data_IF_499891659804
#
_entry.id   IF_499891659804
#
_cell.length_a   1.000
_cell.length_b   1.000
_cell.length_c   1.000
_cell.angle_alpha   90.00
_cell.angle_beta   90.00
_cell.angle_gamma   90.00
#
_symmetry.space_group_name_H-M   'P 1'
#
loop_
_entity.id
_entity.type
_entity.pdbx_description
1 polymer ?
#
# COMPACT_ATOMS: atom_id res chain seq x y z
N UNK A 1 -57.33 -3.60 82.87
CA UNK A 1 -57.04 -2.55 82.45
C UNK A 1 -55.01 -2.92 82.38
N UNK A 2 -54.86 -3.22 81.55
CA UNK A 2 -53.20 -3.10 81.55
C UNK A 2 -52.17 -3.23 80.67
N UNK A 3 -51.90 -1.97 80.51
CA UNK A 3 -51.26 -2.00 79.23
C UNK A 3 -49.63 -2.55 79.22
N UNK A 4 -49.39 -3.14 77.84
CA UNK A 4 -48.74 -3.94 77.25
C UNK A 4 -47.62 -3.30 76.80
N UNK A 5 -46.79 -2.68 76.81
CA UNK A 5 -45.43 -1.65 76.49
C UNK A 5 -44.80 -2.86 75.55
N UNK A 6 -44.92 -3.27 74.81
CA UNK A 6 -43.88 -3.69 73.44
C UNK A 6 -42.62 -2.90 73.32
N UNK A 7 -41.55 -3.05 73.89
CA UNK A 7 -40.22 -3.03 73.69
C UNK A 7 -39.88 -3.51 72.20
N UNK A 8 -39.73 -2.36 71.08
CA UNK A 8 -39.22 -2.68 69.49
C UNK A 8 -37.70 -2.94 70.14
N UNK A 9 -36.69 -4.45 69.54
CA UNK A 9 -35.47 -4.44 69.56
C UNK A 9 -35.14 -3.48 68.04
N UNK A 10 -34.13 -2.20 68.19
CA UNK A 10 -33.20 -1.85 67.41
C UNK A 10 -32.29 -2.72 66.66
N UNK A 11 -32.42 -3.16 65.64
CA UNK A 11 -31.44 -3.98 64.68
C UNK A 11 -30.89 -2.94 64.26
N UNK A 12 -29.59 -3.09 65.13
CA UNK A 12 -27.99 -2.06 64.27
C UNK A 12 -27.82 -2.78 63.13
N UNK A 13 -27.49 -1.77 62.15
CA UNK A 13 -26.93 -2.20 61.06
C UNK A 13 -25.72 -2.94 60.84
N UNK A 14 -25.86 -3.28 59.75
CA UNK A 14 -25.04 -4.60 59.53
C UNK A 14 -24.01 -3.95 58.94
N UNK A 15 -22.43 -3.93 58.98
CA UNK A 15 -21.07 -3.92 58.48
C UNK A 15 -21.56 -4.22 57.20
N UNK A 16 -22.19 -3.55 55.87
CA UNK A 16 -21.81 -3.72 54.58
C UNK A 16 -20.19 -3.36 54.14
N UNK A 17 -19.18 -4.41 54.22
CA UNK A 17 -18.02 -4.12 53.58
C UNK A 17 -18.65 -4.09 52.16
N UNK A 18 -17.73 -3.29 51.17
CA UNK A 18 -17.78 -3.25 50.11
C UNK A 18 -17.01 -4.79 49.42
N UNK A 19 -17.84 -5.26 48.78
CA UNK A 19 -17.31 -6.51 47.86
C UNK A 19 -16.33 -5.65 46.86
N UNK A 20 -15.10 -5.98 46.88
CA UNK A 20 -14.28 -5.58 46.17
C UNK A 20 -14.65 -6.48 44.94
N UNK A 21 -14.97 -5.74 43.88
CA UNK A 21 -15.14 -5.81 42.27
C UNK A 21 -13.50 -6.41 42.11
N UNK A 22 -13.93 -7.77 41.00
CA UNK A 22 -12.51 -8.15 40.44
C UNK A 22 -11.89 -7.18 39.76
N UNK A 23 -10.46 -6.80 40.06
CA UNK A 23 -9.97 -6.13 39.34
C UNK A 23 -9.70 -6.48 37.70
N UNK A 24 -10.30 -5.64 36.91
CA UNK A 24 -10.23 -6.20 35.61
C UNK A 24 -8.68 -5.48 35.43
N UNK A 25 -8.57 -6.48 34.87
CA UNK A 25 -6.60 -6.12 33.99
C UNK A 25 -7.27 -4.76 33.23
N UNK A 26 -6.81 -3.61 33.62
CA UNK A 26 -6.85 -2.56 32.80
C UNK A 26 -5.00 -2.75 32.05
N UNK A 27 -5.41 -3.62 30.93
CA UNK A 27 -4.56 -3.37 29.88
C UNK A 27 -3.87 -2.34 30.06
N UNK A 28 -2.64 -1.80 30.30
CA UNK A 28 -2.08 -0.94 30.19
C UNK A 28 -1.72 -0.26 28.63
N UNK A 29 -2.83 0.40 28.16
CA UNK A 29 -2.60 0.32 26.79
C UNK A 29 -1.19 1.60 26.51
N UNK A 30 -0.30 0.75 26.75
CA UNK A 30 1.38 1.62 26.56
C UNK A 30 1.05 2.73 25.38
N UNK A 31 0.99 4.05 25.60
CA UNK A 31 0.91 4.94 24.79
C UNK A 31 0.51 4.82 23.58
N UNK A 32 -0.56 4.08 23.04
CA UNK A 32 -1.03 4.65 21.69
C UNK A 32 -0.48 5.47 20.99
N UNK A 33 0.41 6.16 20.02
CA UNK A 33 0.46 7.22 19.94
C UNK A 33 -0.58 7.47 19.08
N UNK A 34 -1.67 8.28 19.40
CA UNK A 34 -2.79 8.63 18.50
C UNK A 34 -2.49 9.70 17.41
N UNK A 35 -2.57 9.32 16.03
CA UNK A 35 -2.89 10.33 14.94
C UNK A 35 -3.20 11.63 15.35
N UNK A 36 -2.64 12.57 14.98
CA UNK A 36 -3.00 13.98 14.90
C UNK A 36 -3.29 13.94 13.23
N UNK A 37 -4.62 14.83 13.36
CA UNK A 37 -4.92 15.06 11.56
C UNK A 37 -3.88 16.72 11.66
N UNK A 38 -2.67 15.95 10.17
CA UNK A 38 -2.05 17.00 10.31
C UNK A 38 -2.94 18.20 8.94
N UNK A 39 -2.25 19.39 9.33
CA UNK A 39 -2.14 20.42 8.05
C UNK A 39 -2.40 20.52 7.38
N UNK A 40 -3.20 20.43 6.22
CA UNK A 40 -3.18 20.03 4.65
C UNK A 40 -2.56 20.60 4.11
N UNK A 41 -1.62 21.81 4.53
CA UNK A 41 -0.65 22.52 3.57
C UNK A 41 1.03 21.73 3.71
N UNK A 42 1.13 21.17 4.93
CA UNK A 42 2.04 20.70 5.70
C UNK A 42 1.88 19.00 4.84
N UNK A 43 1.11 18.33 4.41
CA UNK A 43 0.89 17.10 3.89
C UNK A 43 0.96 17.18 2.72
N UNK A 44 0.28 18.19 1.71
CA UNK A 44 1.15 18.38 0.19
C UNK A 44 2.15 18.50 -0.01
N UNK A 45 2.98 19.73 0.96
CA UNK A 45 4.66 19.61 1.17
C UNK A 45 5.09 18.34 1.21
N UNK A 46 4.77 17.30 1.98
CA UNK A 46 5.60 16.14 2.54
C UNK A 46 5.08 15.42 1.62
N UNK A 47 4.34 15.08 0.55
CA UNK A 47 3.82 14.02 -0.47
C UNK A 47 4.96 14.67 -1.22
N UNK A 48 4.33 16.00 -1.44
CA UNK A 48 5.26 16.35 -2.69
C UNK A 48 7.10 16.22 -2.77
N UNK A 49 7.54 17.03 -1.56
CA UNK A 49 8.84 16.59 -0.75
C UNK A 49 9.01 14.99 -0.97
N UNK A 50 8.52 14.22 -0.63
CA UNK A 50 8.70 12.75 -0.45
C UNK A 50 8.67 12.17 -1.99
N UNK A 51 7.75 12.51 -3.31
CA UNK A 51 7.94 12.18 -4.34
C UNK A 51 9.02 12.77 -4.74
N UNK A 52 9.36 14.11 -4.79
CA UNK A 52 10.72 14.82 -5.19
C UNK A 52 11.79 13.78 -4.71
N UNK A 53 12.30 13.80 -3.50
CA UNK A 53 13.32 12.61 -2.80
C UNK A 53 13.21 11.42 -3.38
N UNK A 54 12.23 11.02 -3.49
CA UNK A 54 11.68 9.58 -4.43
C UNK A 54 12.29 9.44 -5.99
N UNK A 55 11.80 10.77 -6.52
CA UNK A 55 12.47 10.79 -8.13
C UNK A 55 13.91 11.09 -7.75
N UNK A 56 14.23 11.99 -7.46
CA UNK A 56 15.83 11.86 -6.81
C UNK A 56 17.00 10.88 -7.36
N UNK A 57 16.19 9.91 -6.02
CA UNK A 57 17.38 8.97 -5.46
C UNK A 57 17.11 7.95 -6.98
N UNK A 58 15.67 7.55 -6.99
CA UNK A 58 15.17 6.73 -8.45
C UNK A 58 16.26 6.99 -9.55
N UNK A 59 16.40 8.60 -9.77
CA UNK A 59 17.27 7.95 -11.14
C UNK A 59 18.21 8.67 -10.77
N UNK A 60 19.19 8.70 -9.37
CA UNK A 60 20.58 9.06 -9.08
C UNK A 60 20.91 7.09 -9.27
N UNK A 61 20.23 6.20 -9.01
CA UNK A 61 20.92 4.85 -8.94
C UNK A 61 21.46 4.77 -10.66
N UNK A 62 22.87 4.42 -10.42
CA UNK A 62 23.29 4.35 -11.68
C UNK A 62 23.25 3.24 -12.60
N UNK A 63 22.46 3.43 -13.71
CA UNK A 63 22.46 2.71 -14.90
C UNK A 63 23.42 1.30 -14.91
N UNK A 64 22.75 0.03 -13.77
CA UNK A 64 23.38 -1.17 -14.17
C UNK A 64 23.22 -1.92 -14.99
N UNK A 65 22.74 -1.57 -16.68
CA UNK A 65 22.11 -2.29 -17.60
C UNK A 65 22.51 -3.47 -17.88
N UNK A 66 24.04 -4.09 -17.81
CA UNK A 66 24.35 -5.48 -17.60
C UNK A 66 23.72 -6.04 -16.52
N UNK A 67 24.12 -5.55 -15.24
CA UNK A 67 23.64 -6.76 -13.86
C UNK A 67 21.91 -6.42 -14.15
N UNK A 68 21.26 -5.91 -14.61
CA UNK A 68 19.45 -5.31 -14.98
C UNK A 68 19.30 -6.83 -15.31
N UNK A 69 19.96 -6.90 -16.98
CA UNK A 69 19.77 -7.90 -17.85
C UNK A 69 19.98 -9.09 -17.42
N UNK A 70 21.06 -9.49 -16.63
CA UNK A 70 21.17 -10.87 -15.79
C UNK A 70 20.57 -10.99 -15.02
N UNK A 71 20.05 -10.08 -14.33
CA UNK A 71 18.78 -10.63 -13.58
C UNK A 71 17.99 -10.41 -13.68
N UNK A 72 17.55 -10.11 -14.57
CA UNK A 72 15.82 -10.26 -15.49
C UNK A 72 16.29 -11.97 -16.08
N UNK A 73 17.03 -12.05 -17.22
CA UNK A 73 17.39 -13.40 -17.34
C UNK A 73 17.30 -14.60 -15.89
N UNK A 74 17.32 -14.31 -15.03
CA UNK A 74 17.67 -15.22 -13.85
C UNK A 74 16.44 -15.66 -13.16
N UNK A 75 15.50 -14.01 -13.13
CA UNK A 75 14.06 -14.20 -13.15
C UNK A 75 13.32 -14.97 -13.75
N UNK A 76 13.54 -14.59 -15.08
CA UNK A 76 12.86 -15.44 -16.11
C UNK A 76 12.82 -17.11 -16.42
N UNK A 77 14.27 -17.05 -15.50
CA UNK A 77 14.36 -18.73 -15.59
C UNK A 77 14.06 -19.57 -14.05
N UNK A 78 13.73 -18.72 -13.17
CA UNK A 78 13.44 -18.93 -12.04
C UNK A 78 11.68 -19.27 -12.12
N UNK A 79 11.35 -17.86 -12.91
CA UNK A 79 9.93 -18.11 -13.42
C UNK A 79 9.03 -19.75 -13.66
N UNK A 80 9.94 -19.72 -15.12
CA UNK A 80 10.19 -21.00 -15.91
C UNK A 80 10.12 -22.35 -14.90
N UNK A 81 11.53 -22.62 -14.22
CA UNK A 81 11.51 -23.49 -13.31
C UNK A 81 10.38 -23.68 -12.54
N UNK A 82 9.60 -23.12 -11.96
CA UNK A 82 8.33 -23.10 -11.44
C UNK A 82 7.41 -23.65 -12.07
N UNK A 83 7.28 -22.58 -13.18
CA UNK A 83 5.80 -23.41 -14.27
C UNK A 83 5.05 -21.88 -14.06
N UNK A 84 5.53 -20.98 -13.77
CA UNK A 84 4.60 -19.66 -13.70
C UNK A 84 4.81 -18.48 -14.54
N UNK A 85 6.02 -19.07 -15.53
CA UNK A 85 6.22 -17.84 -16.60
C UNK A 85 5.08 -17.46 -17.26
N UNK A 86 4.06 -17.09 -17.44
CA UNK A 86 3.13 -16.52 -17.84
C UNK A 86 3.12 -15.43 -19.02
N UNK A 87 4.36 -14.47 -18.72
CA UNK A 87 4.24 -13.15 -19.06
C UNK A 87 4.40 -13.03 -20.78
N UNK A 88 5.19 -14.02 -21.20
CA UNK A 88 5.31 -13.76 -22.76
C UNK A 88 4.00 -14.14 -23.41
N UNK A 89 3.28 -15.31 -22.98
CA UNK A 89 1.62 -15.88 -23.57
C UNK A 89 0.87 -14.99 -23.21
N UNK A 90 0.92 -13.95 -22.24
CA UNK A 90 -0.19 -13.27 -22.18
C UNK A 90 -0.18 -11.73 -22.62
N UNK A 91 1.26 -11.28 -22.65
CA UNK A 91 1.69 -10.12 -23.78
C UNK A 91 1.32 -10.33 -24.94
N UNK A 92 1.75 -11.20 -25.64
CA UNK A 92 1.15 -11.65 -27.01
C UNK A 92 -0.17 -11.82 -27.49
N UNK A 93 -0.90 -12.61 -26.00
CA UNK A 93 -2.31 -12.48 -26.15
C UNK A 93 -2.97 -11.70 -26.12
N UNK A 94 -2.85 -10.62 -25.19
CA UNK A 94 -3.62 -8.99 -25.48
C UNK A 94 -2.84 -8.49 -26.62
N UNK A 95 -1.57 -8.41 -26.73
CA UNK A 95 -1.22 -7.25 -27.75
C UNK A 95 -1.88 -7.65 -29.20
N UNK A 96 -2.30 -8.38 -28.87
CA UNK A 96 -3.56 -9.19 -30.58
C UNK A 96 -4.66 -7.87 -30.43
N UNK A 97 -5.22 -7.38 -29.34
CA UNK A 97 -6.13 -6.50 -29.22
C UNK A 97 -6.12 -4.82 -29.12
N UNK A 98 -5.72 -4.40 -30.42
CA UNK A 98 -4.85 -2.99 -30.04
C UNK A 98 -5.74 -2.12 -28.90
N UNK A 99 -7.03 -2.01 -29.10
CA UNK A 99 -8.00 -1.10 -28.06
C UNK A 99 -7.55 -1.39 -26.39
N UNK A 100 -7.42 -3.25 -26.48
CA UNK A 100 -7.30 -2.84 -24.81
C UNK A 100 -5.64 -3.47 -24.61
N UNK A 101 -4.54 -3.22 -25.92
CA UNK A 101 -3.32 -3.23 -25.09
C UNK A 101 -2.95 -1.82 -25.06
N UNK A 102 -3.56 -0.88 -25.57
CA UNK A 102 -3.46 0.69 -25.79
C UNK A 102 -4.06 0.96 -24.34
N UNK A 103 -5.63 1.02 -24.02
CA UNK A 103 -5.93 1.17 -23.14
C UNK A 103 -4.94 0.45 -21.48
N UNK A 104 -4.15 -0.48 -21.45
CA UNK A 104 -3.53 -0.89 -20.40
C UNK A 104 -2.40 -0.27 -20.58
N UNK A 105 -1.66 0.34 -21.96
CA UNK A 105 -0.67 1.29 -21.63
C UNK A 105 -0.81 2.51 -20.61
N UNK A 106 -1.94 3.00 -21.06
CA UNK A 106 -2.48 4.23 -20.47
C UNK A 106 -2.86 4.19 -18.49
N UNK A 107 -3.61 3.12 -18.17
CA UNK A 107 -3.32 2.62 -17.37
C UNK A 107 -2.34 2.30 -16.72
N UNK A 108 -1.18 1.71 -16.94
CA UNK A 108 -0.14 1.32 -16.36
C UNK A 108 0.55 3.03 -16.23
N UNK A 109 0.22 3.74 -17.10
CA UNK A 109 1.31 5.15 -17.17
C UNK A 109 0.50 6.12 -15.98
N UNK A 110 -1.28 5.78 -15.69
CA UNK A 110 -1.45 6.96 -14.67
C UNK A 110 -2.23 6.73 -14.03
N UNK A 111 -3.04 5.51 -14.12
CA UNK A 111 -3.98 5.28 -12.63
C UNK A 111 -3.46 5.08 -11.51
N UNK A 112 -2.67 3.67 -11.39
CA UNK A 112 -2.18 4.25 -9.90
C UNK A 112 -1.48 5.65 -9.36
N UNK A 113 -1.22 6.63 -9.95
CA UNK A 113 -1.36 7.66 -9.31
C UNK A 113 -2.79 8.36 -9.36
N UNK A 114 -3.41 8.17 -10.31
CA UNK A 114 -4.78 8.81 -9.77
C UNK A 114 -5.45 7.77 -8.52
N UNK A 115 -5.65 6.69 -8.82
CA UNK A 115 -6.33 6.11 -7.84
C UNK A 115 -5.47 6.00 -6.17
N UNK A 116 -4.10 5.91 -6.29
CA UNK A 116 -3.64 6.63 -5.00
C UNK A 116 -3.68 7.76 -4.14
N UNK A 117 -3.48 9.05 -4.87
CA UNK A 117 -4.05 9.93 -4.87
C UNK A 117 -5.39 10.09 -4.14
N UNK A 118 -6.32 9.46 -4.75
CA UNK A 118 -7.55 9.55 -4.94
C UNK A 118 -7.98 8.96 -3.17
N UNK A 119 -7.45 8.03 -3.56
CA UNK A 119 -7.46 7.32 -1.90
C UNK A 119 -6.50 8.04 -0.55
N UNK A 120 -6.07 8.68 -0.73
CA UNK A 120 -4.74 9.58 0.34
C UNK A 120 -6.24 10.78 0.29
N UNK A 121 -6.60 11.44 -0.57
CA UNK A 121 -6.86 12.12 -0.32
C UNK A 121 -8.62 12.39 0.31
N UNK A 122 -9.13 10.42 0.16
CA UNK A 122 -10.77 10.39 0.74
C UNK A 122 -10.54 9.87 1.96
N UNK A 123 -9.16 8.87 2.58
CA UNK A 123 -8.57 9.08 3.81
C UNK A 123 -8.16 10.36 4.80
N UNK A 124 -7.72 11.51 4.26
CA UNK A 124 -7.77 12.62 4.48
C UNK A 124 -8.79 13.53 5.30
N UNK A 125 -9.82 13.29 4.07
CA UNK A 125 -11.14 13.98 4.19
C UNK A 125 -12.08 13.03 5.22
N UNK A 126 -11.74 11.97 5.33
CA UNK A 126 -13.31 11.02 5.43
C UNK A 126 -12.90 10.15 7.01
N UNK A 127 -11.40 9.97 6.82
CA UNK A 127 -11.17 9.17 8.11
C UNK A 127 -9.26 9.90 8.63
N UNK A 128 -9.77 11.11 9.09
CA UNK A 128 -8.68 11.57 9.63
C UNK A 128 -7.80 11.03 10.59
N UNK A 129 -8.31 10.12 11.42
CA UNK A 129 -7.94 9.29 12.65
C UNK A 129 -6.69 8.50 12.22
N UNK A 130 -7.26 7.97 10.97
CA UNK A 130 -6.33 6.68 10.26
C UNK A 130 -5.51 7.07 9.45
N UNK A 131 -5.30 8.03 8.69
CA UNK A 131 -4.85 8.83 7.62
C UNK A 131 -3.11 8.68 7.74
N UNK A 132 -2.77 9.07 9.21
CA UNK A 132 -1.67 9.35 9.10
C UNK A 132 -0.51 8.21 9.28
N UNK A 133 -1.77 6.64 9.94
CA UNK A 133 -0.86 5.92 10.03
C UNK A 133 -0.72 4.63 8.52
N UNK A 134 -2.14 4.97 7.69
CA UNK A 134 -2.12 4.49 6.66
C UNK A 134 -1.10 5.06 5.49
N UNK A 135 -1.10 6.66 5.35
CA UNK A 135 -0.17 6.77 4.72
C UNK A 135 1.80 6.55 5.23
N UNK A 136 1.51 6.34 6.50
CA UNK A 136 2.80 5.84 7.03
C UNK A 136 3.38 4.48 5.98
N UNK A 137 2.24 3.27 5.72
CA UNK A 137 2.81 2.47 5.65
C UNK A 137 2.95 2.53 3.81
N UNK A 138 1.83 3.28 3.05
CA UNK A 138 2.73 3.99 2.24
C UNK A 138 4.05 4.22 1.61
N UNK A 139 4.45 5.15 2.51
CA UNK A 139 6.07 5.88 2.53
C UNK A 139 7.34 4.71 2.76
N UNK A 140 6.56 4.11 3.60
CA UNK A 140 7.80 2.97 4.34
C UNK A 140 7.66 2.06 2.98
N UNK A 141 6.81 1.17 2.37
CA UNK A 141 6.64 0.31 0.89
C UNK A 141 7.63 0.91 0.17
N UNK A 142 7.67 2.17 -0.15
CA UNK A 142 7.95 2.99 -1.12
C UNK A 142 9.32 3.42 -1.28
N UNK A 143 10.02 3.23 0.49
CA UNK A 143 11.14 3.41 1.27
C UNK A 143 11.57 2.34 0.96
N UNK A 144 11.35 1.27 1.46
CA UNK A 144 11.87 -0.15 0.93
C UNK A 144 12.41 -0.50 -0.02
N UNK A 145 11.29 0.01 -1.02
CA UNK A 145 11.56 -0.53 -2.54
C UNK A 145 12.70 0.76 -2.88
N UNK A 146 13.01 1.81 -2.45
CA UNK A 146 14.31 2.44 -3.04
C UNK A 146 15.31 1.44 -2.87
N UNK A 147 15.02 1.15 -2.03
CA UNK A 147 16.69 0.24 -1.67
C UNK A 147 16.74 -1.51 -2.42
N UNK A 148 15.35 -1.64 -2.87
CA UNK A 148 15.26 -2.98 -4.01
C UNK A 148 15.96 -2.53 -5.14
N UNK A 149 15.52 -1.07 -5.40
CA UNK A 149 15.84 -1.01 -6.94
C UNK A 149 17.29 -1.03 -6.82
N UNK A 150 18.14 0.39 -5.73
CA UNK A 150 19.66 0.16 -5.38
C UNK A 150 20.40 -1.18 -5.14
N UNK A 151 19.71 -2.50 -4.65
CA UNK A 151 20.15 -3.51 -4.32
C UNK A 151 20.06 -4.78 -5.45
N UNK A 152 19.15 -4.95 -6.43
CA UNK A 152 18.88 -5.90 -7.18
C UNK A 152 18.27 -4.92 -8.34
N UNK A 153 18.69 -3.66 -8.92
CA UNK A 153 18.31 -3.49 -10.62
C UNK A 153 18.00 -4.54 -11.47
N UNK A 154 16.78 -4.19 -12.27
CA UNK A 154 16.27 -5.43 -12.55
C UNK A 154 15.43 -4.68 -14.01
N UNK A 155 15.89 -5.17 -15.11
CA UNK A 155 15.47 -4.91 -16.70
C UNK A 155 14.00 -5.45 -16.68
N UNK A 156 12.99 -4.77 -17.14
CA UNK A 156 11.49 -5.31 -17.09
C UNK A 156 11.97 -5.70 -18.35
N UNK A 157 10.68 -7.32 -18.86
CA UNK A 157 10.65 -8.30 -19.58
C UNK A 157 10.83 -7.49 -21.26
N UNK A 158 10.34 -6.48 -21.64
CA UNK A 158 10.22 -5.97 -22.33
C UNK A 158 11.42 -5.05 -23.16
N UNK A 159 12.74 -4.55 -22.39
CA UNK A 159 13.81 -4.79 -22.29
C UNK A 159 14.87 -5.65 -22.57
N UNK A 160 14.46 -7.07 -22.41
CA UNK A 160 15.30 -8.15 -22.56
C UNK A 160 15.29 -8.90 -23.85
N UNK A 161 16.71 -8.41 -24.29
CA UNK A 161 17.11 -8.99 -25.35
C UNK A 161 16.61 -10.34 -26.02
N UNK A 162 16.37 -10.82 -27.00
CA UNK A 162 15.93 -12.46 -26.91
C UNK A 162 14.85 -13.02 -26.47
N UNK A 163 14.42 -12.29 -25.23
CA UNK A 163 13.14 -12.86 -24.74
C UNK A 163 11.51 -12.81 -25.37
N UNK A 164 11.85 -12.14 -26.35
CA UNK A 164 10.45 -12.12 -27.39
C UNK A 164 9.35 -11.53 -26.96
N UNK A 165 9.40 -10.80 -25.61
CA UNK A 165 8.59 -9.49 -25.95
C UNK A 165 7.99 -8.71 -26.57
N UNK A 166 6.93 -8.62 -26.54
CA UNK A 166 6.38 -7.15 -27.27
C UNK A 166 6.53 -6.24 -26.73
N UNK A 167 7.27 -5.07 -27.17
CA UNK A 167 7.09 -3.60 -26.14
C UNK A 167 5.63 -2.56 -27.02
N UNK A 168 5.22 -3.02 -25.89
CA UNK A 168 3.89 -2.54 -26.38
C UNK A 168 3.49 -1.09 -26.37
N UNK A 169 4.38 -0.38 -25.79
CA UNK A 169 4.38 1.28 -25.81
C UNK A 169 5.14 1.33 -27.20
N UNK A 170 5.97 0.80 -27.63
CA UNK A 170 6.84 1.52 -28.87
C UNK A 170 6.22 1.32 -30.40
N UNK A 171 5.29 -0.45 -30.13
CA UNK A 171 4.48 -1.08 -31.17
C UNK A 171 3.55 -0.11 -31.42
N UNK A 172 2.63 0.40 -30.34
CA UNK A 172 1.73 1.49 -30.22
C UNK A 172 1.80 2.77 -30.03
N UNK A 173 2.81 3.24 -30.11
CA UNK A 173 3.10 4.53 -30.25
C UNK A 173 2.15 5.38 -28.88
N UNK A 174 2.43 4.73 -28.26
CA UNK A 174 1.44 4.79 -26.69
C UNK A 174 2.69 5.63 -25.68
N UNK A 175 2.04 6.93 -25.08
CA UNK A 175 3.07 7.60 -24.02
C UNK A 175 2.96 6.73 -22.85
N UNK A 176 3.67 5.56 -22.72
CA UNK A 176 3.46 5.06 -22.06
C UNK A 176 4.80 5.38 -20.72
N UNK A 177 4.12 5.95 -19.40
CA UNK A 177 5.26 5.85 -17.84
C UNK A 177 6.03 7.02 -18.26
N UNK A 178 6.85 7.82 -17.66
CA UNK A 178 8.26 8.69 -17.56
C UNK A 178 9.15 7.66 -19.09
N UNK A 179 9.18 6.61 -19.17
CA UNK A 179 10.04 5.56 -20.08
C UNK A 179 9.55 5.55 -21.23
N UNK A 180 8.86 6.81 -22.34
CA UNK A 180 8.42 7.17 -23.53
C UNK A 180 9.42 8.75 -23.83
N UNK A 181 9.82 8.65 -24.92
CA UNK A 181 10.68 9.99 -25.42
C UNK A 181 11.76 10.91 -24.62
N UNK A 182 11.31 11.97 -24.71
CA UNK A 182 12.57 12.38 -23.80
C UNK A 182 12.18 12.27 -22.40
N UNK A 183 11.60 12.34 -22.00
CA UNK A 183 11.39 11.52 -20.56
C UNK A 183 12.17 10.03 -19.91
N UNK A 184 12.06 9.13 -21.04
CA UNK A 184 12.85 7.75 -21.14
C UNK A 184 14.28 8.35 -20.39
N UNK A 185 14.95 9.13 -21.08
CA UNK A 185 16.49 9.73 -20.61
C UNK A 185 16.28 9.97 -19.25
N UNK A 186 15.30 10.33 -18.75
CA UNK A 186 15.18 10.84 -17.36
C UNK A 186 14.93 9.81 -16.29
N UNK A 187 14.55 8.87 -16.83
CA UNK A 187 13.77 7.99 -15.89
C UNK A 187 14.63 6.14 -15.95
N UNK A 188 14.95 6.16 -14.67
CA UNK A 188 16.06 4.97 -14.30
C UNK A 188 14.74 3.56 -15.18
N UNK A 189 15.18 2.61 -16.20
CA UNK A 189 14.20 2.15 -16.90
C UNK A 189 14.19 0.61 -16.12
N UNK A 190 15.72 0.26 -15.30
CA UNK A 190 15.82 -0.67 -14.50
C UNK A 190 15.35 -0.87 -13.45
N UNK A 191 15.03 -0.20 -12.78
CA UNK A 191 14.04 -0.02 -11.51
C UNK A 191 12.44 -0.96 -11.64
N UNK A 192 12.70 -2.73 -12.18
CA UNK A 192 11.55 -2.99 -12.35
C UNK A 192 11.14 -3.88 -10.80
N UNK A 193 12.01 -3.89 -9.87
CA UNK A 193 11.95 -4.94 -9.19
C UNK A 193 12.35 -4.06 -7.30
N UNK A 194 11.48 -3.59 -6.50
CA UNK A 194 9.56 -4.35 -6.56
C UNK A 194 9.21 -3.48 -7.05
N UNK A 195 7.99 -4.20 -7.82
CA UNK A 195 6.73 -3.48 -8.09
C UNK A 195 6.00 -2.49 -7.26
N UNK A 196 5.90 -1.40 -7.51
CA UNK A 196 5.34 -0.36 -6.85
C UNK A 196 4.02 -0.21 -7.46
N UNK A 197 3.82 -0.03 -8.70
CA UNK A 197 2.49 -0.60 -9.20
C UNK A 197 1.60 -1.65 -8.17
N UNK A 198 1.95 -2.60 -7.93
CA UNK A 198 1.41 -3.77 -7.19
C UNK A 198 1.53 -3.12 -5.41
N UNK A 199 2.41 -3.04 -5.20
CA UNK A 199 2.59 -2.18 -3.70
C UNK A 199 1.90 -1.49 -3.14
N UNK A 200 1.09 -0.62 -4.37
CA UNK A 200 0.44 0.84 -4.29
C UNK A 200 -0.89 0.27 -4.52
N UNK A 201 -1.24 -0.47 -5.50
CA UNK A 201 -2.42 -1.05 -5.77
C UNK A 201 -2.78 -2.11 -4.64
N UNK A 202 -2.00 -3.01 -4.11
CA UNK A 202 -2.63 -3.95 -2.83
C UNK A 202 -2.77 -2.98 -1.95
N UNK A 203 -2.07 -2.05 -1.54
CA UNK A 203 -2.34 -0.80 -0.53
C UNK A 203 -3.84 0.01 -0.61
N UNK A 204 -4.23 0.38 -2.06
CA UNK A 204 -5.23 1.03 -2.25
C UNK A 204 -6.61 -0.02 -1.96
N UNK A 205 -6.24 -1.12 -2.33
CA UNK A 205 -7.45 -2.32 -2.85
C UNK A 205 -8.12 -2.82 -1.05
N UNK A 206 -7.13 -2.97 -0.47
CA UNK A 206 -7.03 -3.37 1.27
C UNK A 206 -7.33 -2.00 2.21
N UNK A 207 -6.84 -1.06 1.67
CA UNK A 207 -7.28 0.43 2.37
C UNK A 207 -9.21 0.67 2.05
N UNK A 208 -9.33 0.62 0.91
CA UNK A 208 -11.05 0.86 0.32
C UNK A 208 -11.95 -0.45 0.72
N UNK A 209 -11.73 -1.91 0.84
CA UNK A 209 -12.07 -2.58 1.16
C UNK A 209 -12.52 -2.67 3.00
N UNK A 210 -11.04 -2.49 3.89
CA UNK A 210 -11.54 -2.15 4.65
C UNK A 210 -12.10 -1.02 5.43
N UNK A 211 -12.43 0.09 4.56
CA UNK A 211 -12.88 1.30 5.00
C UNK A 211 -14.23 1.94 3.90
N UNK A 212 -14.50 1.23 3.02
CA UNK A 212 -15.46 1.93 2.46
C UNK A 212 -16.70 1.25 2.76
N UNK A 213 -17.85 1.90 2.97
CA UNK A 213 -18.91 1.47 3.61
C UNK A 213 -20.08 1.08 2.72
N UNK A 214 -19.79 1.25 1.13
CA UNK A 214 -19.83 0.86 -0.18
C UNK A 214 -19.92 -0.69 -0.61
N UNK A 215 -20.55 -1.38 -0.54
CA UNK A 215 -20.32 -3.20 -1.20
C UNK A 215 -19.38 -3.16 -2.83
N UNK A 216 -20.04 -2.09 -3.93
CA UNK A 216 -19.53 -2.02 -5.18
C UNK A 216 -17.95 -1.24 -4.70
N UNK A 217 -18.37 -0.36 -3.93
CA UNK A 217 -16.23 -0.28 -4.01
C UNK A 217 -15.46 -0.70 -3.20
N UNK A 218 -15.97 -1.60 -2.28
CA UNK A 218 -14.86 -3.28 -1.85
C UNK A 218 -14.72 -3.84 -2.64
N UNK A 219 -15.42 -4.37 -3.94
CA UNK A 219 -16.05 -5.28 -5.31
C UNK A 219 -14.63 -4.45 -5.57
N UNK A 220 -14.69 -3.28 -6.35
CA UNK A 220 -13.64 -2.68 -6.83
C UNK A 220 -12.38 -2.57 -6.09
N UNK A 221 -12.10 -2.54 -5.01
CA UNK A 221 -10.98 -2.69 -4.30
C UNK A 221 -10.71 -3.78 -4.72
N UNK A 222 -11.22 -5.35 -4.45
CA UNK A 222 -10.84 -6.36 -4.79
C UNK A 222 -10.31 -6.71 -5.57
N UNK A 223 -10.96 -6.33 -7.00
CA UNK A 223 -10.66 -6.38 -8.42
C UNK A 223 -9.22 -5.05 -8.59
N UNK A 224 -9.14 -4.53 -8.04
CA UNK A 224 -8.40 -3.62 -8.74
C UNK A 224 -6.57 -4.27 -8.89
N UNK A 225 -5.71 -4.74 -7.59
CA UNK A 225 -4.67 -5.20 -7.38
C UNK A 225 -4.68 -6.28 -8.59
N UNK A 226 -5.27 -6.96 -8.61
CA UNK A 226 -5.58 -8.39 -9.69
C UNK A 226 -5.46 -7.87 -11.34
N UNK A 227 -6.16 -6.54 -11.04
CA UNK A 227 -6.06 -6.02 -12.49
C UNK A 227 -5.20 -5.11 -12.93
N UNK A 228 -4.45 -4.83 -12.34
CA UNK A 228 -2.82 -3.57 -11.98
C UNK A 228 -1.95 -5.42 -12.36
N UNK A 229 -2.22 -6.27 -12.00
CA UNK A 229 -1.10 -7.45 -12.34
C UNK A 229 -1.21 -7.72 -13.76
N UNK A 230 -2.63 -8.14 -14.13
CA UNK A 230 -2.73 -8.24 -15.16
C UNK A 230 -2.36 -7.00 -16.70
N UNK A 231 -2.24 -5.75 -16.02
CA UNK A 231 -1.59 -4.97 -17.04
C UNK A 231 -0.62 -4.89 -17.03
N UNK A 232 0.43 -4.88 -15.56
CA UNK A 232 1.93 -4.90 -15.51
C UNK A 232 2.51 -6.42 -16.40
N UNK A 233 1.80 -7.06 -16.46
CA UNK A 233 2.38 -8.29 -17.13
C UNK A 233 2.07 -8.60 -18.63
N UNK A 234 0.83 -7.96 -19.13
CA UNK A 234 0.55 -7.84 -20.05
C UNK A 234 1.25 -6.79 -21.44
N UNK A 235 1.88 -5.62 -20.42
CA UNK A 235 2.63 -4.47 -21.15
C UNK A 235 3.94 -5.23 -21.32
N UNK A 236 4.55 -6.34 -20.29
CA UNK A 236 5.76 -6.42 -20.46
C UNK A 236 6.13 -5.49 -19.29
N UNK A 237 5.83 -4.94 -18.74
CA UNK A 237 6.58 -4.13 -17.91
C UNK A 237 7.03 -4.57 -16.25
N UNK A 238 6.56 -5.57 -16.09
CA UNK A 238 6.89 -6.77 -15.17
C UNK A 238 6.79 -8.06 -14.91
N UNK A 239 8.16 -8.57 -14.57
CA UNK A 239 7.93 -10.34 -14.26
C UNK A 239 6.43 -10.03 -13.03
N UNK A 240 5.79 -11.67 -12.96
CA UNK A 240 5.40 -12.12 -11.55
C UNK A 240 6.75 -11.78 -10.68
N UNK A 241 7.62 -11.83 -10.08
CA UNK A 241 8.40 -12.14 -9.22
C UNK A 241 8.69 -10.98 -8.82
N UNK A 242 8.74 -9.36 -9.51
CA UNK A 242 8.70 -8.26 -9.25
C UNK A 242 7.57 -8.04 -8.51
N UNK A 243 6.28 -8.87 -8.90
CA UNK A 243 4.60 -8.28 -7.90
C UNK A 243 4.94 -8.76 -6.44
N UNK A 244 5.63 -10.27 -6.31
CA UNK A 244 5.87 -10.58 -4.79
C UNK A 244 6.81 -9.60 -4.33
N UNK A 245 7.50 -9.05 -4.99
CA UNK A 245 8.68 -8.10 -4.30
C UNK A 245 7.77 -7.13 -3.77
N UNK A 246 6.87 -6.04 -4.77
CA UNK A 246 5.86 -5.23 -3.97
C UNK A 246 5.24 -5.45 -3.03
N UNK A 247 4.55 -7.00 -3.12
CA UNK A 247 3.97 -7.45 -1.48
C UNK A 247 4.76 -7.77 -0.38
N UNK A 248 5.66 -8.07 -0.66
CA UNK A 248 6.38 -8.06 0.62
C UNK A 248 7.20 -6.74 1.07
N UNK A 249 7.38 -5.68 0.49
CA UNK A 249 7.62 -4.50 0.54
C UNK A 249 7.09 -3.70 1.49
N UNK A 250 5.08 -4.15 0.80
CA UNK A 250 4.34 -3.99 1.56
C UNK A 250 3.72 -4.56 2.85
N UNK A 251 3.65 -5.32 2.61
CA UNK A 251 4.23 -6.28 4.06
C UNK A 251 4.84 -5.78 5.42
N UNK A 252 6.23 -5.22 5.09
CA UNK A 252 7.45 -4.74 5.74
C UNK A 252 6.60 -3.05 6.26
N UNK A 253 6.33 -2.65 5.10
CA UNK A 253 5.16 -1.23 5.66
C UNK A 253 4.45 -1.29 6.32
N UNK A 254 3.13 -2.50 6.76
CA UNK A 254 2.63 -2.59 7.27
C UNK A 254 3.36 -2.94 9.02
N UNK A 255 4.59 -3.62 8.76
CA UNK A 255 4.99 -4.64 10.23
C UNK A 255 5.62 -2.83 10.73
N UNK A 256 5.91 -2.36 10.15
CA UNK A 256 6.97 -1.58 10.30
C UNK A 256 6.02 -0.21 11.15
N UNK A 257 5.07 -0.21 10.71
CA UNK A 257 3.66 1.16 10.83
C UNK A 257 2.91 0.81 12.43
N UNK A 258 2.66 -0.65 12.12
CA UNK A 258 2.34 -1.50 13.64
C UNK A 258 3.40 -1.26 14.49
N UNK A 259 4.48 -1.64 14.83
CA UNK A 259 5.53 -1.22 15.52
C UNK A 259 5.66 0.29 15.89
N UNK A 260 5.21 1.05 14.82
CA UNK A 260 5.22 2.58 15.60
C UNK A 260 3.88 3.13 16.14
N UNK A 261 3.06 2.00 15.52
CA UNK A 261 1.59 3.01 16.51
C UNK A 261 1.48 1.42 17.29
N UNK A 262 1.54 0.66 17.63
CA UNK A 262 1.54 -0.52 18.21
C UNK A 262 -0.11 -0.77 17.39
N UNK A 263 -0.76 -0.60 16.71
CA UNK A 263 -2.17 -0.96 15.96
C UNK A 263 -2.07 -0.56 15.16
N UNK A 264 -3.05 -1.74 14.47
CA UNK A 264 -3.16 -1.62 12.89
C UNK A 264 -3.64 -0.55 12.67
N UNK A 265 -3.59 0.33 11.75
CA UNK A 265 -3.67 1.56 10.99
C UNK A 265 -5.50 1.46 10.69
N UNK A 266 -5.89 0.80 10.53
CA UNK A 266 -7.44 0.11 10.42
C UNK A 266 -8.40 0.07 11.36
N UNK A 267 -7.62 0.04 12.63
CA UNK A 267 -8.62 -0.51 13.96
C UNK A 267 -8.41 0.88 14.64
N UNK A 268 -7.35 2.10 13.99
CA UNK A 268 -7.41 3.16 14.97
C UNK A 268 -8.80 3.78 14.60
N UNK A 269 -8.99 4.93 15.75
CA UNK A 269 -10.34 5.77 15.94
C UNK A 269 -10.18 6.79 14.60
N UNK A 270 -11.81 6.50 13.74
CA UNK A 270 -11.88 7.21 12.23
C UNK A 270 -12.00 8.83 12.60
N UNK A 271 -12.12 9.56 13.97
CA UNK A 271 -11.94 11.12 14.21
C UNK A 271 -10.85 10.93 14.97
N UNK A 272 -10.28 12.04 14.91
CA UNK A 272 -9.38 12.29 16.28
C UNK A 272 -10.50 13.46 17.31
N UNK A 273 -10.23 13.05 18.22
CA UNK A 273 -10.99 13.33 19.60
C UNK A 273 -9.67 14.95 19.71
N UNK A 274 -10.11 15.77 20.38
CA UNK A 274 -9.56 17.23 20.31
C UNK A 274 -9.32 16.67 21.84
N UNK A 275 -8.15 16.90 22.06
CA UNK A 275 -7.82 16.88 23.16
C UNK A 275 -8.35 18.29 24.26
N UNK A 276 -8.87 18.51 24.42
CA UNK A 276 -9.85 19.90 25.06
C UNK A 276 -11.25 19.29 25.83
N UNK A 277 -11.19 18.45 26.95
CA UNK A 277 -11.99 17.97 27.49
C UNK A 277 -11.36 17.86 29.03
N UNK A 278 -10.77 18.24 29.52
CA UNK A 278 -10.56 18.07 31.15
C UNK A 278 -9.82 19.49 31.49
#
# INVERSE_FOLDING_TARGET
MGDATVRTLEKSPADTRPEAQPGGERLSIGRLRLPRRPRLRFEILLIAVSYWIYSVIRNAVPEQKAAALRNADWIWRAEQAVGIAVEHTVNHAVNSVTWLIVGMNYYYATLHFIVTVGVLVWLYRWHPGRYAATRLVLFLTTGIALLGYYLYPLAPPRLVPDGGFVDTVVVHDTWGSMASGNLASMSNQYAAMPSMHIGWSVWCGITIVMLAPALWARVLGWLYPPLTLLVIVATANHFWLDAVGGVLCLAAGYGLSYLWYRSVAYRLPRHVTPLHAT
#
